data_IF_093229698065
#
_entry.id   IF_093229698065
#
_cell.length_a   1.000
_cell.length_b   1.000
_cell.length_c   1.000
_cell.angle_alpha   90.00
_cell.angle_beta   90.00
_cell.angle_gamma   90.00
#
_symmetry.space_group_name_H-M   'P 1'
#
loop_
_entity.id
_entity.type
_entity.pdbx_description
1 polymer ?
#
# COMPACT_ATOMS: atom_id res chain seq x y z
N UNK A 1 7.68 5.83 -3.39
CA UNK A 1 8.51 6.65 -2.59
C UNK A 1 10.35 6.24 -2.34
N UNK A 2 10.61 4.61 -1.78
CA UNK A 2 11.54 4.32 -1.94
C UNK A 2 12.47 4.24 -2.48
N UNK A 3 11.69 3.41 -3.99
CA UNK A 3 12.61 3.17 -5.26
C UNK A 3 13.07 4.65 -6.02
N UNK A 4 11.90 5.52 -5.85
CA UNK A 4 12.38 7.08 -6.28
C UNK A 4 13.59 7.59 -5.55
N UNK A 5 13.59 7.40 -4.10
CA UNK A 5 15.21 7.52 -3.38
C UNK A 5 15.97 7.01 -3.33
N UNK A 6 16.05 5.45 -3.79
CA UNK A 6 17.48 4.54 -3.82
C UNK A 6 16.65 4.03 -4.86
N UNK A 7 17.38 4.43 -6.47
CA UNK A 7 16.94 3.22 -7.49
C UNK A 7 17.48 2.20 -7.06
N UNK A 8 18.72 1.79 -6.77
CA UNK A 8 19.78 0.87 -6.75
C UNK A 8 19.28 -0.12 -5.62
N UNK A 9 18.14 0.12 -4.94
CA UNK A 9 17.52 -0.75 -3.97
C UNK A 9 17.12 -2.13 -4.60
N UNK A 10 17.46 -3.17 -4.89
CA UNK A 10 16.81 -3.65 -6.08
C UNK A 10 15.17 -4.88 -5.19
N UNK A 11 15.21 -4.88 -4.13
CA UNK A 11 14.31 -5.25 -3.48
C UNK A 11 13.12 -4.63 -2.93
N UNK A 12 13.42 -3.23 -3.04
CA UNK A 12 11.63 -2.27 -3.36
C UNK A 12 11.60 -2.00 -4.70
N UNK A 13 12.94 -2.37 -5.88
CA UNK A 13 12.52 -1.90 -7.43
C UNK A 13 11.05 -3.05 -7.57
N UNK A 14 12.01 -4.76 -7.31
CA UNK A 14 11.25 -5.66 -7.49
C UNK A 14 9.69 -5.32 -7.05
N UNK A 15 9.90 -5.07 -5.32
CA UNK A 15 7.93 -4.87 -5.02
C UNK A 15 7.32 -3.87 -5.58
N UNK A 16 7.88 -2.68 -6.23
CA UNK A 16 7.35 -1.73 -7.19
C UNK A 16 6.94 -2.55 -8.23
N UNK A 17 7.82 -3.32 -9.06
CA UNK A 17 7.27 -3.91 -10.18
C UNK A 17 6.12 -4.68 -10.11
N UNK A 18 6.25 -5.99 -9.37
CA UNK A 18 4.52 -6.57 -8.92
C UNK A 18 3.75 -6.21 -8.00
N UNK A 19 3.78 -5.17 -7.78
CA UNK A 19 2.63 -4.10 -6.93
C UNK A 19 1.76 -3.77 -8.20
N UNK A 20 0.44 -3.67 -7.92
CA UNK A 20 -0.27 -2.83 -8.27
C UNK A 20 -0.50 -1.48 -9.18
N UNK A 21 0.86 -0.90 -8.81
CA UNK A 21 1.16 0.18 -9.46
C UNK A 21 1.83 -0.10 -11.06
N UNK A 22 2.30 -0.94 -11.08
CA UNK A 22 3.03 -1.45 -11.96
C UNK A 22 2.61 -2.64 -13.07
N UNK A 23 2.58 -3.61 -12.10
CA UNK A 23 1.51 -4.55 -12.54
C UNK A 23 2.28 -5.84 -12.97
N UNK A 24 3.34 -5.82 -13.22
CA UNK A 24 3.73 -7.18 -13.37
C UNK A 24 3.33 -8.03 -12.60
N UNK A 25 3.30 -9.79 -13.12
CA UNK A 25 3.89 -11.25 -12.77
C UNK A 25 4.75 -11.10 -12.32
N UNK A 26 4.93 -12.04 -11.38
CA UNK A 26 6.09 -12.90 -10.82
C UNK A 26 6.80 -13.19 -12.03
N UNK A 27 6.11 -14.25 -13.09
CA UNK A 27 7.02 -14.13 -14.44
C UNK A 27 7.93 -13.51 -15.13
N UNK A 28 7.11 -12.34 -15.29
CA UNK A 28 7.39 -10.94 -15.90
C UNK A 28 8.81 -10.54 -15.27
N UNK A 29 9.02 -10.59 -13.98
CA UNK A 29 10.26 -9.88 -12.88
C UNK A 29 11.29 -10.78 -13.51
N UNK A 30 10.80 -12.09 -12.98
CA UNK A 30 12.07 -13.13 -13.55
C UNK A 30 12.43 -13.35 -14.94
N UNK A 31 11.31 -12.97 -16.12
CA UNK A 31 12.01 -12.71 -17.05
C UNK A 31 12.80 -11.89 -17.33
N UNK A 32 12.48 -10.45 -16.95
CA UNK A 32 13.19 -9.25 -17.15
C UNK A 32 13.88 -8.84 -16.38
N UNK A 33 14.44 -9.33 -15.15
CA UNK A 33 15.29 -9.28 -14.20
C UNK A 33 16.41 -9.95 -14.10
N UNK A 34 16.64 -11.17 -14.55
CA UNK A 34 17.43 -11.88 -14.83
C UNK A 34 18.82 -11.17 -14.93
N UNK A 35 19.57 -11.57 -14.43
CA UNK A 35 21.07 -10.36 -14.76
C UNK A 35 21.89 -10.86 -13.56
N UNK A 36 23.05 -11.34 -13.82
CA UNK A 36 24.48 -10.84 -13.11
C UNK A 36 24.36 -10.29 -12.05
N UNK A 37 24.92 -10.97 -11.19
CA UNK A 37 25.14 -10.97 -9.38
C UNK A 37 25.54 -9.01 -8.90
N UNK A 38 26.26 -8.94 -10.42
CA UNK A 38 26.74 -7.51 -9.96
C UNK A 38 26.52 -6.58 -10.45
N UNK A 39 24.82 -6.80 -11.11
CA UNK A 39 24.54 -5.98 -11.98
C UNK A 39 23.14 -5.45 -11.01
N UNK A 40 23.05 -4.19 -10.84
CA UNK A 40 21.44 -3.60 -10.08
C UNK A 40 20.63 -3.72 -11.29
N UNK A 41 19.50 -4.29 -10.43
CA UNK A 41 17.96 -4.63 -11.29
C UNK A 41 17.50 -3.12 -12.08
N UNK A 42 17.89 -1.76 -11.69
CA UNK A 42 17.26 -0.61 -11.97
C UNK A 42 18.22 -0.36 -13.55
N UNK A 43 19.41 -0.64 -13.07
CA UNK A 43 20.60 -0.86 -14.25
C UNK A 43 20.38 -2.02 -15.46
N UNK A 44 20.11 -3.13 -15.20
CA UNK A 44 19.79 -3.92 -15.74
C UNK A 44 18.48 -3.81 -16.89
N UNK A 45 16.73 -3.38 -16.23
CA UNK A 45 15.94 -3.02 -16.82
C UNK A 45 15.89 -1.83 -17.71
N UNK A 46 16.34 -0.63 -17.00
CA UNK A 46 16.81 0.44 -18.00
C UNK A 46 16.86 0.30 -19.51
N UNK A 47 18.08 -1.26 -19.41
CA UNK A 47 18.43 -1.43 -21.04
C UNK A 47 17.48 -2.28 -21.91
N UNK A 48 16.61 -2.78 -21.17
CA UNK A 48 15.74 -3.88 -21.61
C UNK A 48 15.06 -3.64 -22.57
N UNK A 49 14.79 -4.00 -24.10
CA UNK A 49 13.99 -4.00 -24.76
C UNK A 49 12.86 -4.56 -24.58
N UNK A 50 11.35 -4.06 -25.05
CA UNK A 50 10.06 -4.71 -25.34
C UNK A 50 8.99 -4.22 -23.26
N UNK A 51 10.01 -3.48 -22.78
CA UNK A 51 9.17 -2.78 -21.11
C UNK A 51 9.09 -1.31 -21.42
N UNK A 52 9.30 -0.23 -22.60
CA UNK A 52 9.30 0.97 -22.40
C UNK A 52 8.42 1.51 -21.85
N UNK A 53 6.70 0.99 -21.95
CA UNK A 53 5.68 1.38 -20.98
C UNK A 53 6.37 1.51 -19.63
N UNK A 54 6.42 0.53 -19.18
CA UNK A 54 7.08 0.76 -17.81
C UNK A 54 8.09 1.25 -17.42
N UNK A 55 9.68 1.03 -18.54
CA UNK A 55 10.56 2.67 -18.31
C UNK A 55 9.98 3.77 -18.17
N UNK A 56 8.34 4.12 -19.02
CA UNK A 56 8.23 5.77 -18.89
C UNK A 56 7.67 5.89 -17.53
N UNK A 57 7.08 4.85 -16.95
CA UNK A 57 6.24 5.05 -15.83
C UNK A 57 7.52 5.16 -14.55
N UNK A 58 8.59 4.26 -14.87
CA UNK A 58 9.56 4.34 -13.46
C UNK A 58 10.30 5.62 -13.91
N UNK A 59 10.44 5.89 -15.14
CA UNK A 59 11.15 7.18 -14.63
C UNK A 59 10.39 8.59 -14.29
N UNK A 60 9.12 8.70 -14.84
CA UNK A 60 7.95 9.63 -14.28
C UNK A 60 8.32 10.06 -12.96
N UNK A 61 8.23 8.53 -11.78
CA UNK A 61 8.33 8.32 -10.62
C UNK A 61 9.84 9.07 -9.86
N UNK A 62 10.86 8.91 -10.50
CA UNK A 62 12.33 9.23 -10.56
C UNK A 62 12.29 10.78 -10.94
N UNK A 63 11.89 10.88 -11.72
CA UNK A 63 11.45 12.96 -12.20
C UNK A 63 11.08 13.58 -11.09
N UNK A 64 10.15 12.76 -10.78
CA UNK A 64 9.32 13.70 -9.34
C UNK A 64 10.05 13.82 -8.31
N UNK A 65 10.79 12.89 -7.73
CA UNK A 65 11.51 12.45 -6.66
C UNK A 65 12.11 13.95 -5.52
N UNK A 66 12.75 14.31 -6.59
CA UNK A 66 13.29 15.78 -5.75
C UNK A 66 12.80 16.91 -6.03
N UNK A 67 11.70 17.18 -6.56
CA UNK A 67 11.02 18.55 -7.33
C UNK A 67 10.11 18.75 -6.43
N UNK A 68 9.25 17.76 -5.27
CA UNK A 68 7.93 18.29 -4.97
C UNK A 68 7.78 17.19 -3.53
N UNK A 69 7.32 18.21 -2.65
CA UNK A 69 6.95 17.81 -1.36
C UNK A 69 5.85 16.62 -1.37
N UNK A 70 5.91 15.72 0.01
CA UNK A 70 5.50 14.44 -0.26
C UNK A 70 4.42 14.14 -0.49
N UNK A 71 3.31 15.24 -0.21
CA UNK A 71 1.75 15.14 -0.53
C UNK A 71 1.67 14.73 -2.34
N UNK A 72 2.55 15.66 -2.45
CA UNK A 72 2.43 15.96 -3.74
C UNK A 72 2.80 15.11 -4.81
N UNK A 73 4.26 14.47 -4.44
CA UNK A 73 4.34 13.21 -4.73
C UNK A 73 3.52 12.22 -4.58
N UNK A 74 2.91 11.97 -3.49
CA UNK A 74 2.13 10.57 -3.25
C UNK A 74 0.66 11.32 -4.47
N UNK A 75 0.22 12.29 -4.31
CA UNK A 75 -1.03 12.77 -5.37
C UNK A 75 -0.76 12.23 -6.49
N UNK A 76 0.47 12.65 -6.55
CA UNK A 76 1.20 12.81 -8.59
C UNK A 76 0.74 11.08 -9.09
N UNK A 77 1.07 10.44 -8.24
CA UNK A 77 1.06 8.97 -8.22
C UNK A 77 0.17 8.66 -8.23
N UNK A 78 -0.92 8.77 -7.24
CA UNK A 78 -2.23 7.95 -7.29
C UNK A 78 -3.49 8.76 -8.49
N UNK A 79 -3.03 9.91 -9.10
CA UNK A 79 -4.36 10.86 -9.65
C UNK A 79 -3.35 11.10 -10.87
N UNK A 80 -2.21 11.34 -11.28
CA UNK A 80 -1.05 11.60 -12.41
C UNK A 80 -1.54 10.14 -13.30
N UNK A 81 -0.34 10.66 -14.23
CA UNK A 81 -0.15 9.62 -15.46
C UNK A 81 -0.02 8.14 -15.19
N UNK A 82 0.09 7.64 -13.99
CA UNK A 82 0.16 6.08 -12.96
C UNK A 82 -1.07 5.72 -13.16
N UNK A 83 -2.10 6.59 -12.78
CA UNK A 83 -3.07 6.29 -12.27
C UNK A 83 -3.41 5.21 -11.11
N UNK A 84 -2.42 5.26 -10.50
CA UNK A 84 -2.36 4.45 -9.13
C UNK A 84 -3.50 4.29 -8.37
N UNK A 85 -4.16 5.47 -7.89
CA UNK A 85 -5.24 5.44 -7.61
C UNK A 85 -6.26 4.10 -7.78
N UNK A 86 -6.58 4.36 -8.71
CA UNK A 86 -7.37 3.08 -9.95
C UNK A 86 -6.87 2.18 -9.82
N UNK A 87 -5.96 1.51 -10.06
CA UNK A 87 -5.21 0.51 -10.14
C UNK A 87 -5.24 -0.23 -8.88
N UNK A 88 -4.76 0.62 -7.82
CA UNK A 88 -4.74 -0.05 -5.97
C UNK A 88 -6.11 -0.18 -5.97
N UNK A 89 -7.40 0.68 -6.11
CA UNK A 89 -8.41 0.17 -5.61
C UNK A 89 -8.87 -1.11 -6.92
N UNK A 90 -8.35 -1.22 -7.98
CA UNK A 90 -9.19 -2.60 -9.13
C UNK A 90 -8.52 -3.81 -8.68
N UNK A 91 -7.67 -3.46 -7.84
CA UNK A 91 -6.82 -4.92 -7.44
C UNK A 91 -7.10 -4.89 -5.90
N UNK A 92 -6.97 -4.31 -4.78
CA UNK A 92 -7.54 -4.04 -3.47
C UNK A 92 -8.93 -4.24 -3.30
N UNK A 93 -9.55 -3.43 -3.57
CA UNK A 93 -10.60 -4.01 -3.52
C UNK A 93 -11.55 -2.07 -2.73
N UNK A 94 -12.10 -1.20 -2.18
CA UNK A 94 -12.50 -0.30 -1.79
C UNK A 94 -12.24 -0.27 -0.37
N UNK A 95 -12.10 -0.83 0.15
CA UNK A 95 -11.04 -1.29 1.44
C UNK A 95 -9.71 -0.12 1.29
N UNK A 96 -9.03 -0.36 0.20
CA UNK A 96 -8.05 0.39 0.05
C UNK A 96 -8.09 1.82 0.02
N UNK A 97 -9.31 2.18 0.13
CA UNK A 97 -9.53 4.14 0.02
C UNK A 97 -9.28 4.28 1.40
N UNK A 98 -9.55 3.86 2.25
CA UNK A 98 -9.29 4.89 3.95
C UNK A 98 -7.70 4.81 4.06
N UNK A 99 -7.07 3.65 3.57
CA UNK A 99 -5.67 3.86 4.08
C UNK A 99 -4.67 4.66 2.76
N UNK A 100 -5.22 5.21 1.55
CA UNK A 100 -4.90 5.71 0.67
C UNK A 100 -5.03 7.37 0.97
N UNK A 101 -6.26 7.42 1.24
CA UNK A 101 -6.41 9.27 1.83
C UNK A 101 -6.11 9.08 3.27
N UNK A 102 -5.67 8.14 4.02
CA UNK A 102 -4.97 8.54 5.03
C UNK A 102 -3.15 8.62 5.32
N UNK A 103 -3.13 7.98 3.92
CA UNK A 103 -1.59 8.05 3.80
C UNK A 103 -1.30 9.61 3.10
N UNK A 104 -2.47 10.29 2.80
CA UNK A 104 -2.21 11.21 1.74
C UNK A 104 -2.35 12.59 2.84
N UNK A 105 -3.23 12.22 4.07
CA UNK A 105 -3.58 13.37 5.09
C UNK A 105 -2.33 13.28 5.94
N UNK A 106 -1.61 12.38 6.33
CA UNK A 106 -0.44 12.28 7.26
C UNK A 106 0.77 12.96 6.24
N UNK A 107 1.28 12.88 4.70
CA UNK A 107 1.87 13.25 4.23
C UNK A 107 1.72 14.79 4.18
N UNK A 108 0.29 15.73 4.36
CA UNK A 108 0.00 16.59 4.08
C UNK A 108 -0.03 17.19 5.53
N UNK A 109 -0.03 16.68 6.84
CA UNK A 109 0.61 17.00 8.01
C UNK A 109 1.91 17.43 8.31
N UNK A 110 2.62 16.00 7.68
CA UNK A 110 4.22 16.52 7.50
C UNK A 110 4.40 17.50 7.20
N UNK A 111 4.31 18.21 5.88
CA UNK A 111 4.11 19.33 5.42
C UNK A 111 4.12 20.58 6.21
N UNK A 112 3.17 20.58 7.14
CA UNK A 112 2.45 21.84 7.87
C UNK A 112 3.82 22.03 9.46
N UNK A 113 4.74 20.91 9.88
CA UNK A 113 5.29 20.98 10.83
C UNK A 113 6.96 21.24 10.48
N UNK A 114 7.46 20.83 9.50
CA UNK A 114 8.83 21.25 8.75
C UNK A 114 8.97 21.18 7.09
N UNK A 115 10.42 21.86 7.06
CA UNK A 115 11.10 21.55 5.57
C UNK A 115 10.91 20.12 5.12
N UNK A 116 9.66 19.64 4.38
CA UNK A 116 9.41 18.25 3.98
C UNK A 116 9.85 17.82 2.37
N UNK A 117 11.07 17.25 3.36
CA UNK A 117 11.54 16.35 1.87
C UNK A 117 10.80 15.17 2.04
N UNK A 118 10.98 14.56 0.88
CA UNK A 118 10.49 12.64 0.51
C UNK A 118 11.05 12.15 1.18
N UNK A 119 12.37 12.26 1.44
CA UNK A 119 13.31 11.28 2.42
C UNK A 119 13.38 11.45 3.88
N UNK A 120 12.80 12.35 3.97
CA UNK A 120 12.49 12.70 5.64
C UNK A 120 11.14 12.14 6.13
N UNK A 121 9.96 12.36 4.96
CA UNK A 121 8.96 11.49 5.47
C UNK A 121 8.73 10.36 5.28
N UNK A 122 9.61 9.80 4.40
CA UNK A 122 9.89 8.00 4.51
C UNK A 122 10.21 7.90 5.86
N UNK A 123 11.74 8.41 6.25
CA UNK A 123 12.15 8.22 7.58
C UNK A 123 11.39 8.81 8.48
N UNK A 124 10.64 9.59 8.61
CA UNK A 124 9.53 9.78 9.79
C UNK A 124 8.56 8.59 9.69
N UNK A 125 8.09 8.34 8.82
CA UNK A 125 6.76 7.42 8.33
C UNK A 125 7.49 5.83 8.80
N UNK A 126 8.47 5.63 8.67
CA UNK A 126 9.20 4.40 8.99
C UNK A 126 8.88 3.93 10.62
N UNK A 127 9.47 5.19 11.41
CA UNK A 127 9.58 5.55 12.32
C UNK A 127 8.48 5.48 13.67
N UNK A 128 7.24 5.81 13.11
CA UNK A 128 6.07 6.14 13.20
C UNK A 128 4.95 5.15 13.49
N UNK A 129 3.96 5.16 14.18
CA UNK A 129 2.96 4.12 14.28
C UNK A 129 2.10 4.91 13.66
N UNK A 130 1.61 5.19 12.47
CA UNK A 130 0.60 5.43 11.81
C UNK A 130 -0.64 4.84 11.99
N UNK A 131 -0.96 4.83 12.48
CA UNK A 131 -2.69 4.33 12.90
C UNK A 131 -3.84 4.61 11.69
N UNK A 132 -4.20 3.74 10.83
CA UNK A 132 -5.23 3.96 9.86
C UNK A 132 -6.64 3.65 10.86
N UNK A 133 -7.23 4.37 11.25
CA UNK A 133 -8.51 4.23 11.79
C UNK A 133 -9.78 3.83 10.51
N UNK A 134 -9.80 2.65 10.38
CA UNK A 134 -11.03 1.72 9.37
C UNK A 134 -12.49 2.36 9.76
N UNK A 135 -13.13 3.43 8.85
CA UNK A 135 -14.66 3.99 9.12
C UNK A 135 -15.56 2.28 8.83
N UNK A 136 -15.56 1.45 10.22
CA UNK A 136 -16.83 0.21 10.20
C UNK A 136 -17.83 0.73 9.86
N UNK A 137 -18.48 2.11 10.11
CA UNK A 137 -20.11 2.28 9.67
C UNK A 137 -20.39 2.37 8.51
N UNK A 138 -19.46 2.74 7.66
CA UNK A 138 -19.39 3.05 6.25
C UNK A 138 -20.40 1.82 5.58
N UNK A 139 -21.71 2.36 4.66
CA UNK A 139 -22.43 0.79 4.54
C UNK A 139 -21.72 -0.15 3.12
N UNK A 140 -21.19 -0.86 2.89
CA UNK A 140 -20.96 -1.98 2.26
C UNK A 140 -21.54 -2.86 1.50
N UNK A 141 -22.11 -2.90 0.31
CA UNK A 141 -22.05 -4.29 0.40
C UNK A 141 -21.15 -4.97 0.20
N UNK A 142 -21.34 -6.04 1.03
CA UNK A 142 -20.38 -6.91 0.89
C UNK A 142 -20.52 -7.45 2.65
N UNK A 143 -20.14 -8.81 2.56
CA UNK A 143 -19.90 -9.44 4.27
C UNK A 143 -18.98 -9.05 4.93
N UNK A 144 -18.96 -8.47 5.82
CA UNK A 144 -18.01 -8.14 7.01
C UNK A 144 -17.87 -9.11 7.69
N UNK A 145 -16.62 -9.74 7.78
CA UNK A 145 -15.87 -11.02 9.10
C UNK A 145 -15.30 -9.76 10.04
N UNK A 146 -15.56 -9.74 11.19
CA UNK A 146 -15.09 -9.35 12.03
C UNK A 146 -15.25 -9.88 13.54
N UNK A 147 -13.96 -9.31 14.45
CA UNK A 147 -14.70 -10.23 15.97
C UNK A 147 -16.04 -9.80 16.67
N UNK A 148 -16.27 -10.16 17.74
CA UNK A 148 -17.79 -10.35 18.48
C UNK A 148 -17.27 -8.68 19.01
N UNK A 149 -16.14 -8.64 19.42
CA UNK A 149 -15.58 -6.79 19.92
C UNK A 149 -15.65 -5.78 18.88
N UNK A 150 -15.59 -6.25 17.73
CA UNK A 150 -14.79 -5.17 16.37
C UNK A 150 -16.38 -4.91 16.02
N UNK A 151 -17.46 -6.06 16.14
CA UNK A 151 -19.00 -5.75 15.71
C UNK A 151 -19.92 -4.81 16.83
N UNK A 152 -19.31 -4.28 17.97
CA UNK A 152 -20.05 -3.53 18.95
C UNK A 152 -20.10 -2.20 18.53
N UNK A 153 -22.12 -2.05 18.47
CA UNK A 153 -22.07 -0.67 18.20
C UNK A 153 -22.59 -0.70 16.78
N UNK A 154 -21.85 -1.88 15.78
CA UNK A 154 -22.54 -2.00 14.38
C UNK A 154 -24.11 -2.37 14.31
N UNK A 155 -24.71 -2.39 13.58
CA UNK A 155 -25.50 -3.37 13.14
C UNK A 155 -25.84 -3.84 11.25
N UNK A 156 -26.20 -5.14 11.43
CA UNK A 156 -26.67 -5.44 9.93
C UNK A 156 -27.94 -6.23 9.80
N UNK A 157 -28.46 -6.58 8.95
CA UNK A 157 -29.85 -7.19 8.55
C UNK A 157 -29.42 -8.60 8.71
N UNK A 158 -28.27 -9.06 8.64
CA UNK A 158 -28.01 -10.35 8.79
C UNK A 158 -26.66 -10.48 9.74
N UNK A 159 -26.65 -11.17 10.31
CA UNK A 159 -25.81 -11.27 11.50
C UNK A 159 -25.30 -13.12 11.48
N UNK A 160 -23.88 -13.53 11.41
CA UNK A 160 -23.49 -15.18 11.13
C UNK A 160 -22.93 -15.22 12.32
N UNK A 161 -22.98 -15.65 13.59
CA UNK A 161 -21.81 -16.29 14.13
C UNK A 161 -21.27 -17.33 13.80
N UNK A 162 -20.65 -17.26 13.11
CA UNK A 162 -19.27 -18.42 12.40
C UNK A 162 -18.83 -19.36 13.88
N UNK A 163 -18.64 -18.92 15.10
CA UNK A 163 -17.67 -19.91 15.98
C UNK A 163 -18.62 -20.70 17.02
N UNK A 164 -20.12 -20.32 17.21
CA UNK A 164 -21.26 -20.39 17.97
C UNK A 164 -21.75 -21.47 18.37
N UNK A 165 -20.92 -22.77 17.81
CA UNK A 165 -21.04 -24.70 17.95
C UNK A 165 -20.93 -25.07 18.76
N UNK A 166 -19.78 -24.07 19.74
CA UNK A 166 -19.48 -24.66 21.16
C UNK A 166 -20.74 -24.91 22.25
N UNK A 167 -20.81 -25.86 22.28
CA UNK A 167 -21.73 -26.04 23.72
C UNK A 167 -21.15 -25.32 25.29
N UNK A 168 -22.15 -24.71 25.55
CA UNK A 168 -21.12 -23.69 26.83
C UNK A 168 -21.19 -24.82 27.84
N UNK A 169 -22.21 -25.79 28.22
CA UNK A 169 -22.28 -26.93 28.85
C UNK A 169 -20.79 -27.54 29.16
N UNK A 170 -19.99 -27.57 27.49
CA UNK A 170 -18.68 -28.43 27.75
C UNK A 170 -17.80 -27.52 27.79
N UNK A 171 -18.16 -25.88 28.22
CA UNK A 171 -16.63 -24.78 28.70
C UNK A 171 -16.37 -25.42 29.87
N UNK A 172 -15.08 -25.25 29.88
CA UNK A 172 -14.86 -25.74 31.68
C UNK A 172 -14.88 -23.99 32.51
N UNK A 173 -15.25 -24.47 33.35
CA UNK A 173 -15.96 -22.82 33.99
C UNK A 173 -14.02 -22.33 34.99
N UNK A 174 -14.38 -20.92 33.87
CA UNK A 174 -13.34 -19.90 34.05
C UNK A 174 -13.50 -19.26 35.79
N UNK A 175 -12.97 -19.82 36.27
CA UNK A 175 -12.72 -19.50 37.76
C UNK A 175 -11.64 -17.94 37.43
N UNK A 176 -12.96 -16.75 37.73
CA UNK A 176 -12.85 -15.46 39.02
C UNK A 176 -11.37 -16.14 39.28
N UNK A 177 -10.22 -15.55 39.41
CA UNK A 177 -8.96 -15.16 40.28
C UNK A 177 -8.83 -13.53 40.48
#
# INVERSE_FOLDING_TARGET
>A
ARFALQPGDDLNLAALLVSPLIGWTQDQLLEHGLRDEHVGLWEHIRRRPGIDATLAELRAILASADLVAPYRFLEGLLSGALDGRRKLLRRLGEEARDPIEELLNVALQFEGESSATLQRFVDWFDRGDVEVVRDSSRPLDSVRVMTAHGAKGLQAPLVILADATVDPANSPPRGLR
#
